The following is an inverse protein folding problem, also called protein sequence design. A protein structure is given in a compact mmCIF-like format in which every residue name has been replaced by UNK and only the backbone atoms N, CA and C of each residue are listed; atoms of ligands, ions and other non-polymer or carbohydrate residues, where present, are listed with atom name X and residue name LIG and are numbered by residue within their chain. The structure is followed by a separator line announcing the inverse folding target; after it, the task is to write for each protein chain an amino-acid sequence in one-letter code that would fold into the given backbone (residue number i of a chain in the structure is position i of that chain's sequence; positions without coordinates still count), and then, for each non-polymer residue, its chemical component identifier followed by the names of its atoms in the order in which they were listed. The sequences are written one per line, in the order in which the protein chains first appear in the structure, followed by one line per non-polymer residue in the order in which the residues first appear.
data_IF_644351427411
#
_entry.id   IF_644351427411
#
_cell.length_a   1.000
_cell.length_b   1.000
_cell.length_c   1.000
_cell.angle_alpha   90.00
_cell.angle_beta   90.00
_cell.angle_gamma   90.00
#
_symmetry.space_group_name_H-M   'P 1'
#
loop_
_entity.id
_entity.type
_entity.pdbx_description
1 polymer ?
#
# COMPACT_ATOMS: atom_id res chain seq x y z
N UNK A 1 11.65 -28.88 25.05
CA UNK A 1 10.40 -27.26 25.15
C UNK A 1 11.28 -26.37 24.97
N UNK A 2 10.51 -25.31 24.13
CA UNK A 2 11.24 -23.56 24.27
C UNK A 2 12.10 -23.54 23.32
N UNK A 3 12.50 -23.33 21.90
CA UNK A 3 13.06 -22.35 21.06
C UNK A 3 11.67 -21.56 21.28
N UNK A 4 11.11 -20.53 21.77
CA UNK A 4 10.68 -19.27 21.37
C UNK A 4 11.44 -18.00 21.61
N UNK A 5 11.07 -17.31 20.78
CA UNK A 5 11.58 -16.17 19.98
C UNK A 5 12.94 -15.69 19.40
N UNK A 6 12.77 -15.73 18.18
CA UNK A 6 13.49 -15.02 17.07
C UNK A 6 12.96 -13.97 17.61
N UNK A 7 13.70 -12.32 17.82
CA UNK A 7 12.87 -11.42 17.81
C UNK A 7 12.82 -11.30 16.32
N UNK A 8 11.26 -10.94 15.49
CA UNK A 8 11.05 -10.32 14.55
C UNK A 8 10.74 -8.93 14.72
N UNK A 9 12.32 -8.44 14.77
CA UNK A 9 12.24 -6.68 15.03
C UNK A 9 11.94 -6.89 12.91
N UNK A 10 10.72 -6.57 12.41
CA UNK A 10 10.22 -5.56 11.25
C UNK A 10 9.73 -4.42 12.22
N UNK A 11 10.47 -3.67 12.03
CA UNK A 11 10.84 -2.07 12.24
C UNK A 11 9.38 -1.90 11.09
N UNK A 12 8.02 -2.34 11.32
CA UNK A 12 6.88 -1.87 10.51
C UNK A 12 7.10 -0.15 10.31
N UNK A 13 7.14 0.01 8.80
CA UNK A 13 7.12 1.34 8.45
C UNK A 13 6.30 1.97 8.77
N UNK A 14 6.41 3.17 9.54
CA UNK A 14 4.92 4.31 9.80
C UNK A 14 4.33 4.91 8.68
N UNK A 15 3.52 5.29 8.64
CA UNK A 15 3.02 6.27 7.22
C UNK A 15 3.52 7.34 7.01
N UNK A 16 4.64 7.69 8.02
CA UNK A 16 5.01 9.22 8.11
C UNK A 16 6.33 8.63 7.16
N UNK A 17 7.05 7.54 7.76
CA UNK A 17 8.36 7.22 6.94
C UNK A 17 8.40 6.59 5.77
N UNK A 18 6.72 5.93 5.31
CA UNK A 18 6.47 5.52 3.90
C UNK A 18 6.56 7.00 2.86
N UNK A 19 5.89 7.89 3.43
CA UNK A 19 5.56 9.50 2.82
C UNK A 19 6.77 10.00 2.43
N UNK A 20 7.36 9.99 3.44
CA UNK A 20 9.19 10.86 3.24
C UNK A 20 10.05 9.93 2.64
N UNK A 21 9.93 8.37 2.31
CA UNK A 21 10.82 7.95 1.51
C UNK A 21 10.38 7.50 -0.34
N UNK A 22 8.96 7.88 -0.59
CA UNK A 22 8.32 7.75 -1.49
C UNK A 22 8.40 9.65 -2.04
N UNK A 23 8.78 10.50 -0.89
CA UNK A 23 8.88 11.93 -1.51
C UNK A 23 10.47 12.09 -1.90
N UNK A 24 11.31 11.26 -1.17
CA UNK A 24 13.23 11.83 -1.63
C UNK A 24 13.18 10.25 -2.46
N UNK A 25 12.34 9.32 -2.85
CA UNK A 25 12.59 8.93 -4.14
C UNK A 25 12.21 10.14 -5.59
N UNK A 26 13.19 9.85 -6.85
CA UNK A 26 11.75 10.51 -7.76
C UNK A 26 11.28 9.95 -8.27
N UNK A 27 10.32 10.55 -9.16
CA UNK A 27 9.16 10.25 -9.60
C UNK A 27 9.50 8.84 -10.22
N UNK A 28 8.80 7.59 -9.97
CA UNK A 28 9.08 6.08 -10.53
C UNK A 28 8.33 5.87 -12.13
N UNK A 29 9.20 5.21 -12.85
CA UNK A 29 8.13 4.51 -13.92
C UNK A 29 7.44 3.79 -13.57
N UNK A 30 6.66 3.04 -14.25
CA UNK A 30 5.57 2.01 -13.94
C UNK A 30 6.24 0.78 -13.15
N UNK A 31 7.39 0.21 -14.24
CA UNK A 31 8.40 -0.95 -13.75
C UNK A 31 8.69 -0.78 -12.53
N UNK A 32 9.61 0.44 -12.41
CA UNK A 32 10.20 0.75 -11.29
C UNK A 32 9.11 0.79 -10.12
N UNK A 33 8.38 1.64 -10.37
CA UNK A 33 6.70 2.02 -8.91
C UNK A 33 6.66 0.37 -9.01
N UNK A 34 6.32 -1.03 -9.61
CA UNK A 34 6.14 -2.25 -9.42
C UNK A 34 6.82 -2.75 -8.42
N UNK A 35 8.36 -2.47 -8.81
CA UNK A 35 9.53 -3.32 -8.41
C UNK A 35 9.28 -2.71 -6.65
N UNK A 36 9.43 -1.97 -6.59
CA UNK A 36 8.83 -0.81 -5.23
C UNK A 36 8.10 -1.01 -4.47
N UNK A 37 6.82 -1.34 -4.93
CA UNK A 37 5.44 -1.61 -4.45
C UNK A 37 5.99 -3.33 -3.90
N UNK A 38 6.58 -3.90 -4.82
CA UNK A 38 6.70 -5.04 -4.40
C UNK A 38 7.77 -5.57 -3.51
N UNK A 39 8.81 -4.51 -3.23
CA UNK A 39 9.62 -4.70 -1.96
C UNK A 39 9.06 -4.34 -0.88
N UNK A 40 7.73 -3.46 -1.30
CA UNK A 40 7.63 -2.99 0.32
C UNK A 40 6.69 -4.03 0.59
N UNK A 41 5.30 -5.12 -0.41
CA UNK A 41 5.23 -5.88 0.20
C UNK A 41 5.55 -7.05 0.62
N UNK A 42 7.19 -7.40 0.31
CA UNK A 42 7.70 -8.31 0.49
C UNK A 42 8.60 -7.90 2.17
N UNK A 43 8.27 -7.06 2.45
CA UNK A 43 8.83 -6.57 3.95
C UNK A 43 7.65 -6.28 4.66
N UNK A 44 5.96 -6.68 4.49
CA UNK A 44 5.10 -7.04 5.31
C UNK A 44 4.64 -5.47 5.37
N UNK A 45 5.06 -4.36 4.28
CA UNK A 45 4.09 -3.35 4.48
C UNK A 45 2.79 -3.89 3.67
N UNK A 46 1.85 -2.99 4.57
CA UNK A 46 0.57 -3.12 4.26
C UNK A 46 -0.13 -2.44 2.71
N UNK A 47 -1.20 -3.00 2.50
CA UNK A 47 -2.00 -2.19 1.19
C UNK A 47 -2.04 -0.58 1.37
N UNK A 48 -2.34 -0.31 2.56
CA UNK A 48 -2.43 1.16 3.12
C UNK A 48 -1.14 2.05 2.86
N UNK A 49 0.00 1.35 3.08
CA UNK A 49 1.45 1.89 3.25
C UNK A 49 1.74 1.82 1.68
N UNK A 50 1.10 0.82 1.04
CA UNK A 50 1.59 0.85 -0.80
C UNK A 50 0.94 1.66 -1.31
N UNK A 51 -0.20 1.79 -1.38
CA UNK A 51 -1.26 3.00 -1.78
C UNK A 51 -0.33 4.65 -1.54
N UNK A 52 0.05 4.76 -0.24
CA UNK A 52 0.37 6.13 0.54
C UNK A 52 1.60 6.23 -0.42
N UNK A 53 2.38 5.04 -0.88
CA UNK A 53 3.91 5.39 -1.34
C UNK A 53 3.67 6.06 -2.79
N UNK A 54 2.67 4.97 -3.54
CA UNK A 54 2.63 5.16 -5.02
C UNK A 54 1.79 6.72 -5.34
N UNK A 55 0.84 7.28 -3.64
CA UNK A 55 0.32 8.44 -3.89
C UNK A 55 1.07 9.40 -3.57
N UNK A 56 1.85 9.09 -2.88
CA UNK A 56 3.38 10.56 -3.00
C UNK A 56 4.08 10.54 -3.42
N UNK A 57 4.51 9.40 -4.37
CA UNK A 57 5.81 9.36 -5.31
C UNK A 57 5.19 9.59 -6.67
N UNK A 58 4.10 9.29 -7.03
CA UNK A 58 3.43 9.71 -8.27
C UNK A 58 2.63 11.22 -8.05
N UNK A 59 2.05 11.66 -6.82
CA UNK A 59 1.69 13.31 -6.98
C UNK A 59 0.24 13.10 -7.24
N UNK A 60 -0.24 12.01 -7.17
CA UNK A 60 -1.68 11.87 -7.38
C UNK A 60 -3.03 11.94 -6.35
N UNK A 61 -4.07 11.81 -6.83
CA UNK A 61 -5.12 11.54 -6.03
C UNK A 61 -5.26 10.17 -4.75
N UNK A 62 -5.98 10.36 -3.91
CA UNK A 62 -6.14 8.65 -3.32
C UNK A 62 -6.73 8.16 -3.78
N UNK A 63 -7.83 7.99 -5.06
CA UNK A 63 -8.68 6.71 -5.35
C UNK A 63 -7.71 6.49 -7.22
N UNK A 64 -6.93 7.54 -7.79
CA UNK A 64 -6.20 7.19 -8.25
C UNK A 64 -4.73 6.97 -7.99
N UNK A 65 -4.28 6.76 -6.57
CA UNK A 65 -3.21 5.78 -6.19
C UNK A 65 -3.48 4.37 -5.70
N UNK A 66 -4.87 4.10 -5.35
CA UNK A 66 -5.37 2.86 -4.40
C UNK A 66 -5.46 2.33 -5.98
N UNK A 67 -6.25 2.85 -7.78
CA UNK A 67 -6.32 2.18 -8.83
C UNK A 67 -5.28 2.07 -9.57
N UNK A 68 -4.02 2.92 -9.39
CA UNK A 68 -2.42 2.39 -9.96
C UNK A 68 -2.06 0.93 -8.99
N UNK A 69 -2.01 0.98 -7.75
CA UNK A 69 -1.45 0.09 -7.23
C UNK A 69 -1.92 -1.18 -7.10
N UNK A 70 -3.38 -1.26 -7.60
CA UNK A 70 -3.90 -2.35 -7.77
C UNK A 70 -3.95 -3.06 -8.90
N UNK A 71 -3.47 -2.25 -10.14
CA UNK A 71 -3.18 -2.21 -11.70
C UNK A 71 -1.73 -2.98 -11.91
N UNK A 72 -0.94 -2.99 -10.59
CA UNK A 72 0.46 -3.51 -11.00
C UNK A 72 0.56 -5.45 -10.30
N UNK A 73 1.15 -5.77 -10.83
CA UNK A 73 1.85 -7.21 -10.99
C UNK A 73 1.96 -7.54 -9.86
N UNK A 74 1.26 -6.81 -8.60
CA UNK A 74 2.19 -7.51 -7.34
C UNK A 74 1.07 -8.30 -6.14
N UNK A 75 0.17 -7.86 -6.46
CA UNK A 75 -0.85 -8.73 -5.36
C UNK A 75 -1.75 -9.54 -6.52
N UNK A 76 -2.25 -10.86 -5.51
CA UNK A 76 -2.96 -11.67 -5.99
C UNK A 76 -4.68 -11.45 -6.86
N UNK A 77 -5.34 -11.88 -7.29
CA UNK A 77 -6.52 -11.66 -7.35
C UNK A 77 -7.39 -11.72 -6.44
N UNK A 78 -7.00 -12.53 -5.45
CA UNK A 78 -8.00 -12.74 -4.29
C UNK A 78 -7.42 -12.01 -2.90
N UNK A 79 -6.10 -11.11 -3.10
CA UNK A 79 -5.68 -10.17 -2.42
C UNK A 79 -6.34 -8.92 -2.72
N UNK A 80 -6.33 -8.51 -4.06
CA UNK A 80 -7.12 -7.52 -5.22
C UNK A 80 -8.73 -7.47 -4.50
N UNK A 81 -9.44 -8.48 -4.59
CA UNK A 81 -10.63 -8.87 -4.31
C UNK A 81 -11.10 -8.60 -2.57
N UNK A 82 -9.85 -9.07 -1.85
CA UNK A 82 -10.48 -8.02 -0.56
C UNK A 82 -10.20 -7.03 -0.43
N UNK A 83 -8.85 -6.33 -0.65
CA UNK A 83 -8.93 -5.02 -0.76
C UNK A 83 -10.31 -4.49 -1.15
N UNK A 84 -10.65 -4.64 -2.24
CA UNK A 84 -12.04 -3.58 -2.74
C UNK A 84 -13.17 -3.98 -2.02
N UNK A 85 -13.28 -5.43 -1.39
CA UNK A 85 -14.53 -5.60 -0.19
C UNK A 85 -14.52 -4.50 0.58
N UNK A 86 -12.89 -4.17 1.34
CA UNK A 86 -12.82 -3.30 2.45
C UNK A 86 -13.27 -2.05 1.71
N UNK A 87 -12.48 -1.46 0.37
CA UNK A 87 -12.46 -0.33 -0.10
C UNK A 87 -13.99 -0.15 -0.26
N UNK A 88 -15.08 -0.44 -0.46
CA UNK A 88 -16.32 -0.81 -0.70
C UNK A 88 -17.36 -0.08 0.57
N UNK A 89 -17.02 -1.28 1.52
CA UNK A 89 -17.35 -1.02 2.90
C UNK A 89 -17.12 0.42 3.17
N UNK A 90 -15.64 0.58 3.33
CA UNK A 90 -15.29 1.94 3.42
C UNK A 90 -15.86 3.46 2.91
N UNK A 91 -16.41 3.04 1.95
CA UNK A 91 -16.59 4.07 0.98
C UNK A 91 -18.14 4.24 1.07
N UNK A 92 -19.01 2.84 1.15
CA UNK A 92 -20.31 3.05 1.24
C UNK A 92 -20.67 4.00 2.42
N UNK A 93 -20.14 3.30 3.67
CA UNK A 93 -20.28 3.89 5.04
C UNK A 93 -20.05 5.77 4.91
N UNK A 94 -18.95 6.23 4.04
CA UNK A 94 -18.77 7.66 4.26
C UNK A 94 -19.85 7.92 3.03
N UNK A 95 -20.48 7.53 1.76
CA UNK A 95 -21.89 8.02 1.27
C UNK A 95 -23.09 8.24 2.02
N UNK A 96 -23.00 7.67 2.85
CA UNK A 96 -24.10 7.40 3.72
C UNK A 96 -24.59 8.62 4.56
N UNK A 97 -23.21 9.42 5.34
CA UNK A 97 -23.21 11.03 5.40
C UNK A 97 -23.64 12.20 4.31
N UNK A 98 -24.14 11.88 2.99
CA UNK A 98 -24.69 12.84 2.38
C UNK A 98 -26.43 12.75 2.48
N UNK A 99 -26.92 12.33 3.34
CA UNK A 99 -28.55 12.23 3.22
C UNK A 99 -29.08 12.77 4.00
#
# INVERSE_FOLDING_TARGET
MLNFLKPQHTITMTINEIKEAAIACKTLNQQELSDKIKELKDNEVSFLGCFAFTQHNQQISLSESIEMTLKLDVFTEEEKTQINGYLNLTWEDFKEDEN
#
